data_IF_204968361569
#
_entry.id   IF_204968361569
#
_cell.length_a   1.000
_cell.length_b   1.000
_cell.length_c   1.000
_cell.angle_alpha   90.00
_cell.angle_beta   90.00
_cell.angle_gamma   90.00
#
_symmetry.space_group_name_H-M   'P 1'
#
loop_
_entity.id
_entity.type
_entity.pdbx_description
1 polymer ?
#
# COMPACT_ATOMS: atom_id res chain seq x y z
N UNK A 1 -8.12 5.47 32.78
CA UNK A 1 -6.59 5.20 32.54
C UNK A 1 -6.11 5.75 30.97
N UNK A 2 -5.35 6.65 30.92
CA UNK A 2 -4.97 7.38 29.89
C UNK A 2 -3.70 6.30 29.44
N UNK A 3 -4.41 5.16 28.27
CA UNK A 3 -3.65 4.57 27.74
C UNK A 3 -2.66 5.32 27.08
N UNK A 4 -1.56 5.43 27.18
CA UNK A 4 -0.63 6.12 26.00
C UNK A 4 -0.40 5.72 24.91
N UNK A 5 -1.10 6.39 24.30
CA UNK A 5 -1.47 5.91 22.79
C UNK A 5 0.19 5.79 22.78
N UNK A 6 0.79 4.90 22.01
CA UNK A 6 1.86 4.11 21.18
C UNK A 6 2.34 5.32 20.12
N UNK A 7 3.69 5.17 19.58
CA UNK A 7 4.18 5.77 18.82
C UNK A 7 3.26 5.61 17.37
N UNK A 8 3.20 4.20 17.54
CA UNK A 8 2.25 3.68 16.38
C UNK A 8 1.11 4.51 16.12
N UNK A 9 0.31 4.81 17.18
CA UNK A 9 -1.01 5.41 17.54
C UNK A 9 -0.55 7.23 17.69
N UNK A 10 0.21 7.92 17.57
CA UNK A 10 0.62 8.97 17.73
C UNK A 10 0.06 9.84 15.76
N UNK A 11 -0.51 10.75 15.38
CA UNK A 11 -0.51 11.62 14.20
C UNK A 11 0.11 12.18 14.06
N UNK A 12 1.48 12.43 15.25
CA UNK A 12 3.15 12.82 14.79
C UNK A 12 3.78 11.84 14.05
N UNK A 13 3.66 10.75 13.67
CA UNK A 13 3.92 9.51 13.47
C UNK A 13 4.16 9.76 11.59
N UNK A 14 2.68 9.97 11.26
CA UNK A 14 2.37 9.79 9.88
C UNK A 14 2.89 10.29 8.73
N UNK A 15 3.15 11.77 8.91
CA UNK A 15 4.31 12.30 7.99
C UNK A 15 5.80 11.75 8.05
N UNK A 16 6.22 11.19 9.05
CA UNK A 16 7.25 11.21 9.38
C UNK A 16 7.19 9.61 8.62
N UNK A 17 6.23 8.53 8.93
CA UNK A 17 6.35 8.04 7.65
C UNK A 17 5.89 7.84 6.06
N UNK A 18 5.59 8.86 5.65
CA UNK A 18 4.88 9.89 4.38
C UNK A 18 6.50 10.14 3.96
N UNK A 19 7.38 10.93 5.11
CA UNK A 19 8.48 11.30 4.61
C UNK A 19 9.53 9.99 3.62
N UNK A 20 10.02 9.20 4.81
CA UNK A 20 10.03 7.82 4.66
C UNK A 20 9.98 7.47 3.52
N UNK A 21 8.84 7.01 3.34
CA UNK A 21 8.40 6.64 1.88
C UNK A 21 8.42 7.11 0.78
N UNK A 22 8.49 8.58 0.76
CA UNK A 22 8.57 9.15 -0.32
C UNK A 22 9.64 9.37 -0.39
N UNK A 23 11.20 9.33 0.42
CA UNK A 23 12.42 9.34 0.38
C UNK A 23 12.59 7.83 -0.67
N UNK A 24 12.28 6.76 -0.19
CA UNK A 24 12.89 5.67 -1.06
C UNK A 24 11.88 5.54 -2.32
N UNK A 25 11.21 6.52 -2.55
CA UNK A 25 10.25 6.16 -3.19
C UNK A 25 10.74 7.06 -4.42
N UNK A 26 11.32 8.29 -4.44
CA UNK A 26 12.04 9.63 -4.90
C UNK A 26 13.61 8.64 -5.37
N UNK A 27 14.39 8.03 -4.37
CA UNK A 27 15.82 7.61 -4.80
C UNK A 27 15.34 6.24 -5.42
N UNK A 28 14.34 6.21 -5.59
CA UNK A 28 14.17 4.83 -7.25
C UNK A 28 13.95 5.60 -8.12
N UNK A 29 13.25 6.91 -8.56
CA UNK A 29 13.07 7.37 -9.64
C UNK A 29 14.27 7.84 -9.80
N UNK A 30 15.98 8.62 -8.86
CA UNK A 30 17.40 8.63 -9.34
C UNK A 30 17.60 7.75 -9.77
N UNK A 31 17.35 6.35 -9.31
CA UNK A 31 17.86 4.96 -9.69
C UNK A 31 17.36 4.65 -11.28
N UNK A 32 16.56 4.66 -11.15
CA UNK A 32 16.02 4.98 -12.69
C UNK A 32 16.28 6.02 -13.72
N UNK A 33 16.06 7.16 -13.37
CA UNK A 33 16.67 8.17 -14.62
C UNK A 33 18.42 7.79 -14.49
N UNK A 34 19.35 7.35 -13.91
CA UNK A 34 20.43 7.14 -14.46
C UNK A 34 20.66 5.76 -14.87
N UNK A 35 20.15 4.57 -14.40
CA UNK A 35 20.40 3.11 -14.55
C UNK A 35 19.16 2.43 -15.34
N UNK A 36 18.47 3.51 -15.45
CA UNK A 36 17.28 2.83 -16.47
C UNK A 36 16.68 1.63 -15.35
N UNK A 37 16.74 1.62 -13.57
CA UNK A 37 15.97 0.47 -12.81
C UNK A 37 15.94 0.77 -11.52
N UNK A 38 14.89 0.38 -11.40
CA UNK A 38 14.53 0.65 -9.68
C UNK A 38 13.36 1.52 -9.22
N UNK A 39 12.92 1.96 -10.72
CA UNK A 39 11.59 2.55 -10.29
C UNK A 39 10.54 1.34 -9.08
N UNK A 40 9.81 2.00 -8.23
CA UNK A 40 9.18 2.01 -7.47
C UNK A 40 7.16 2.18 -8.03
N UNK A 41 7.31 2.50 -9.14
CA UNK A 41 6.32 2.78 -10.02
C UNK A 41 5.65 1.63 -10.73
N UNK A 42 4.23 2.44 -10.70
CA UNK A 42 3.46 1.56 -12.12
C UNK A 42 4.23 1.77 -13.18
N UNK A 43 4.29 0.28 -14.23
CA UNK A 43 5.12 -0.12 -15.37
C UNK A 43 4.89 1.31 -16.51
N UNK A 44 3.50 1.84 -16.81
CA UNK A 44 2.88 2.88 -17.74
C UNK A 44 3.43 4.06 -17.25
N UNK A 45 3.28 4.66 -16.02
CA UNK A 45 3.78 5.80 -15.45
C UNK A 45 5.16 5.58 -15.82
N UNK A 46 6.27 5.25 -15.25
CA UNK A 46 7.82 4.88 -16.02
C UNK A 46 7.57 5.20 -17.14
N UNK A 47 7.05 4.16 -18.05
CA UNK A 47 7.40 4.60 -19.80
C UNK A 47 6.42 5.78 -20.00
N UNK A 48 5.95 6.51 -19.60
CA UNK A 48 5.17 8.18 -19.34
C UNK A 48 6.60 9.26 -18.93
N UNK A 49 7.25 8.72 -17.43
CA UNK A 49 8.38 9.54 -17.44
C UNK A 49 9.75 9.02 -18.60
N UNK A 50 9.81 8.17 -18.99
CA UNK A 50 10.80 7.41 -20.05
C UNK A 50 10.62 8.25 -21.76
N UNK A 51 9.49 8.18 -21.32
CA UNK A 51 9.36 8.88 -23.10
C UNK A 51 9.23 10.90 -22.66
N UNK A 52 8.87 11.15 -21.68
CA UNK A 52 9.44 12.58 -21.31
C UNK A 52 11.03 12.94 -20.96
N UNK A 53 12.30 11.51 -21.13
CA UNK A 53 13.69 12.09 -21.06
C UNK A 53 13.62 11.71 -22.51
N UNK A 54 13.44 11.18 -23.07
CA UNK A 54 13.31 10.58 -25.26
C UNK A 54 13.07 12.16 -25.44
N UNK A 55 12.48 13.28 -25.21
CA UNK A 55 11.48 13.66 -26.02
C UNK A 55 11.76 15.15 -25.58
N UNK A 56 12.26 15.20 -23.89
CA UNK A 56 12.59 16.62 -23.71
C UNK A 56 10.96 17.19 -22.71
N UNK A 57 10.44 16.62 -23.27
CA UNK A 57 8.23 16.60 -23.14
C UNK A 57 8.21 16.08 -21.32
N UNK A 58 8.29 16.81 -20.30
CA UNK A 58 8.05 16.40 -19.10
C UNK A 58 6.48 16.60 -18.91
N UNK A 59 6.06 17.58 -19.80
CA UNK A 59 4.51 18.26 -19.34
C UNK A 59 3.42 17.39 -18.51
N UNK A 60 3.14 16.55 -19.35
CA UNK A 60 2.64 15.25 -19.37
C UNK A 60 2.22 14.64 -18.16
N UNK A 61 3.88 13.90 -17.85
CA UNK A 61 4.14 13.22 -16.92
C UNK A 61 4.18 14.14 -15.11
N UNK A 62 4.59 15.14 -15.28
CA UNK A 62 4.26 16.51 -14.27
C UNK A 62 2.70 16.49 -14.09
N UNK A 63 1.58 16.88 -15.01
CA UNK A 63 0.40 17.15 -14.69
C UNK A 63 0.17 16.02 -14.46
N UNK A 64 0.52 14.66 -14.50
CA UNK A 64 -0.60 13.48 -14.33
C UNK A 64 0.05 12.80 -12.82
N UNK A 65 0.79 13.50 -12.64
CA UNK A 65 1.79 12.99 -10.88
C UNK A 65 1.17 14.15 -10.07
N UNK A 66 0.99 15.46 -10.53
CA UNK A 66 0.59 16.72 -9.95
C UNK A 66 -1.25 16.02 -9.57
N UNK A 67 -1.87 15.30 -10.60
CA UNK A 67 -3.16 14.79 -10.13
C UNK A 67 -3.54 14.26 -8.92
N UNK A 68 -2.44 13.14 -8.68
CA UNK A 68 -2.62 12.19 -8.41
C UNK A 68 -2.27 12.85 -6.36
N UNK A 69 -1.44 13.79 -6.56
CA UNK A 69 -0.89 14.42 -5.64
C UNK A 69 -2.14 15.81 -5.10
N UNK A 70 -3.08 16.07 -5.63
CA UNK A 70 -4.03 16.66 -5.54
C UNK A 70 -5.11 16.22 -5.39
N UNK A 71 -5.40 15.31 -6.00
CA UNK A 71 -6.87 14.46 -5.60
C UNK A 71 -6.50 13.85 -4.01
N UNK A 72 -5.36 13.53 -3.27
CA UNK A 72 -4.84 13.61 -2.16
C UNK A 72 -5.44 14.53 -0.82
N UNK A 73 -5.10 15.72 -1.44
CA UNK A 73 -5.53 17.30 -0.77
C UNK A 73 -6.63 17.15 -0.54
N UNK A 74 -7.92 16.72 -1.59
CA UNK A 74 -8.84 16.92 -1.16
C UNK A 74 -9.71 16.26 -0.23
N UNK A 75 -9.30 14.80 -0.94
CA UNK A 75 -10.21 13.34 -0.52
C UNK A 75 -9.87 13.42 1.45
N UNK A 76 -8.71 14.15 1.66
CA UNK A 76 -8.66 14.17 2.95
C UNK A 76 -8.04 12.90 3.71
N UNK A 77 -8.59 12.59 4.83
CA UNK A 77 -7.94 11.01 5.74
C UNK A 77 -8.88 10.12 5.80
N UNK A 78 -10.53 10.74 5.06
CA UNK A 78 -11.07 9.45 5.32
C UNK A 78 -11.33 8.00 4.99
N UNK A 79 -10.35 8.45 3.20
CA UNK A 79 -10.20 6.86 2.55
C UNK A 79 -8.78 6.73 2.33
N UNK A 80 -8.08 7.28 2.88
CA UNK A 80 -6.85 8.02 2.93
C UNK A 80 -5.57 7.49 2.71
N UNK A 81 -5.30 6.09 3.58
CA UNK A 81 -4.05 5.53 3.70
C UNK A 81 -3.72 4.21 2.49
N UNK A 82 -4.79 4.08 1.67
CA UNK A 82 -4.44 3.09 0.62
C UNK A 82 -4.06 3.86 -0.44
N UNK A 83 -4.85 5.42 -1.06
CA UNK A 83 -4.38 6.27 -1.96
C UNK A 83 -2.93 7.16 -1.20
N UNK A 84 -2.25 7.17 -0.60
CA UNK A 84 -0.88 7.53 -0.29
C UNK A 84 0.08 6.41 -0.64
N UNK A 85 -0.48 5.53 -1.11
CA UNK A 85 0.78 4.43 -1.67
C UNK A 85 0.95 4.81 -2.88
N UNK A 86 -0.54 5.07 -4.01
CA UNK A 86 -0.43 5.65 -5.25
C UNK A 86 -0.14 6.92 -5.62
N UNK A 87 -0.50 8.18 -4.64
CA UNK A 87 0.33 9.57 -4.65
C UNK A 87 1.41 9.09 -4.48
N UNK A 88 1.91 8.90 -3.15
CA UNK A 88 3.74 8.88 -3.15
C UNK A 88 4.18 8.23 -4.28
N UNK A 89 4.07 7.42 -4.91
CA UNK A 89 4.67 6.77 -6.19
C UNK A 89 4.58 7.29 -7.32
N UNK A 90 3.23 7.52 -7.54
CA UNK A 90 3.25 8.61 -9.23
C UNK A 90 3.50 10.11 -9.00
N UNK A 91 2.97 10.03 -7.74
CA UNK A 91 2.88 11.95 -7.50
C UNK A 91 4.63 12.42 -7.35
N UNK A 92 5.09 11.36 -5.87
CA UNK A 92 6.23 12.27 -5.71
C UNK A 92 7.35 11.36 -6.30
N UNK A 93 7.05 10.60 -6.71
CA UNK A 93 8.11 8.99 -7.52
C UNK A 93 8.02 10.03 -8.80
N UNK A 94 7.37 9.97 -9.82
CA UNK A 94 7.26 10.23 -11.00
C UNK A 94 6.92 12.07 -11.30
N UNK A 95 5.71 12.73 -10.49
CA UNK A 95 5.26 14.07 -11.05
C UNK A 95 6.18 15.26 -10.37
N UNK A 96 6.90 14.93 -9.26
CA UNK A 96 7.67 15.98 -8.78
C UNK A 96 8.93 15.77 -9.62
N UNK A 97 9.63 14.82 -9.93
CA UNK A 97 10.68 14.31 -10.66
C UNK A 97 10.40 15.18 -12.00
N UNK A 98 9.61 14.93 -12.83
CA UNK A 98 9.19 15.44 -13.81
C UNK A 98 9.31 17.21 -13.99
N UNK A 99 8.58 17.57 -12.92
CA UNK A 99 8.39 19.35 -12.83
C UNK A 99 9.82 19.16 -12.68
N UNK A 100 10.79 18.66 -12.04
CA UNK A 100 11.76 18.93 -11.49
C UNK A 100 12.81 19.10 -12.91
N UNK A 101 12.84 17.83 -13.62
CA UNK A 101 13.69 17.43 -14.89
C UNK A 101 13.16 19.34 -16.18
N UNK A 102 11.50 19.25 -16.13
CA UNK A 102 10.82 19.84 -16.84
C UNK A 102 11.65 21.55 -16.49
N UNK A 103 11.54 21.95 -15.11
CA UNK A 103 12.08 22.98 -14.89
C UNK A 103 13.83 23.48 -15.23
N UNK A 104 14.61 22.21 -15.68
CA UNK A 104 15.60 21.84 -16.10
C UNK A 104 16.84 21.86 -14.25
N UNK A 105 16.17 21.59 -13.25
CA UNK A 105 16.54 21.22 -12.31
C UNK A 105 17.25 19.69 -11.99
N UNK A 106 18.23 19.81 -11.95
CA UNK A 106 18.48 17.90 -12.40
C UNK A 106 18.75 17.09 -11.35
N UNK A 107 19.93 17.94 -10.29
CA UNK A 107 20.28 18.07 -9.10
C UNK A 107 19.70 17.20 -7.99
N UNK A 108 18.69 16.57 -8.10
CA UNK A 108 17.75 15.66 -6.70
C UNK A 108 17.79 15.28 -6.99
N UNK A 109 17.45 14.27 -8.96
CA UNK A 109 17.33 13.56 -9.39
C UNK A 109 18.27 13.00 -9.81
N UNK A 110 19.25 13.87 -10.21
CA UNK A 110 20.73 13.06 -10.21
C UNK A 110 21.92 12.47 -9.36
N UNK A 111 21.63 12.80 -7.94
CA UNK A 111 22.12 12.48 -6.67
C UNK A 111 21.55 11.96 -5.77
N UNK A 112 22.42 10.29 -5.51
CA UNK A 112 21.51 9.74 -4.77
C UNK A 112 21.03 10.21 -3.07
N UNK A 113 22.09 10.82 -2.61
CA UNK A 113 21.76 11.59 -1.22
C UNK A 113 20.72 12.93 -1.48
N UNK A 114 20.91 13.61 -2.70
CA UNK A 114 20.31 14.67 -2.39
C UNK A 114 19.00 14.59 -2.96
N UNK A 115 18.57 13.20 -3.70
CA UNK A 115 17.09 12.61 -3.99
C UNK A 115 16.77 12.15 -2.88
N UNK A 116 17.32 11.49 -1.85
CA UNK A 116 16.64 10.69 -0.74
C UNK A 116 16.34 12.13 0.40
N UNK A 117 17.02 13.10 0.44
CA UNK A 117 16.94 14.40 0.99
C UNK A 117 15.40 15.40 0.22
N UNK A 118 15.38 14.84 -0.78
CA UNK A 118 14.58 15.81 -1.42
C UNK A 118 13.27 14.98 -1.15
N UNK A 119 13.18 13.97 -1.34
CA UNK A 119 11.70 13.01 -1.14
C UNK A 119 11.36 13.26 -0.14
N UNK A 120 12.42 12.75 1.27
CA UNK A 120 11.83 13.15 2.69
C UNK A 120 11.62 14.43 3.13
N UNK A 121 11.79 15.40 2.49
CA UNK A 121 11.45 16.86 3.13
C UNK A 121 10.18 16.70 1.61
N UNK A 122 10.21 16.75 0.86
CA UNK A 122 8.77 16.56 0.29
C UNK A 122 7.62 15.84 1.15
N UNK A 123 8.14 14.42 1.65
CA UNK A 123 6.74 13.63 1.95
C UNK A 123 6.58 14.03 3.39
N UNK A 124 7.85 14.71 4.23
CA UNK A 124 7.13 15.30 5.39
C UNK A 124 6.23 16.66 5.29
N UNK A 125 6.43 17.16 4.12
CA UNK A 125 5.42 18.81 3.56
C UNK A 125 3.79 17.91 3.27
N UNK A 126 4.01 16.87 2.38
CA UNK A 126 2.78 16.68 2.47
C UNK A 126 2.23 16.01 3.62
N UNK A 127 2.37 15.28 4.38
CA UNK A 127 2.23 14.58 5.35
C UNK A 127 1.77 15.56 6.39
N UNK A 128 2.68 16.73 6.48
CA UNK A 128 2.27 17.96 7.17
C UNK A 128 1.26 18.90 6.92
N UNK A 129 1.04 18.80 5.48
CA UNK A 129 -0.31 19.36 4.87
C UNK A 129 -1.63 18.46 4.91
N UNK A 130 -1.29 17.39 4.80
CA UNK A 130 -2.87 16.46 5.12
C UNK A 130 -2.91 16.53 6.46
N UNK A 131 -2.40 16.66 7.28
CA UNK A 131 -2.55 16.71 8.67
C UNK A 131 -3.38 18.34 9.24
N UNK A 132 -2.99 19.18 8.49
CA UNK A 132 -3.34 20.84 8.68
C UNK A 132 -4.65 20.70 7.78
N UNK A 133 -4.74 20.61 6.37
CA UNK A 133 -5.87 20.08 5.94
C UNK A 133 -7.42 19.55 6.98
N UNK A 134 -6.79 18.14 7.52
CA UNK A 134 -7.32 17.45 8.47
C UNK A 134 -8.27 18.54 9.65
N UNK A 135 -7.15 19.85 10.27
CA UNK A 135 -7.45 20.17 11.52
C UNK A 135 -8.43 21.52 10.88
N UNK A 136 -8.33 21.77 9.59
CA UNK A 136 -9.39 22.98 9.21
C UNK A 136 -10.75 21.87 8.45
N UNK A 137 -10.72 21.08 7.87
CA UNK A 137 -11.84 20.77 7.26
C UNK A 137 -12.90 19.60 8.48
N UNK A 138 -12.30 19.13 9.60
CA UNK A 138 -13.34 18.07 11.00
C UNK A 138 -12.49 18.75 11.60
N UNK A 139 -12.95 19.48 12.72
CA UNK A 139 -12.89 20.12 13.37
C UNK A 139 -13.48 19.40 15.33
N UNK A 140 -14.09 18.01 14.76
CA UNK A 140 -14.26 16.86 15.46
C UNK A 140 -14.24 15.64 15.36
N UNK A 141 -13.03 14.99 15.83
CA UNK A 141 -13.07 13.80 16.40
C UNK A 141 -11.16 13.30 16.71
N UNK A 142 -11.44 12.97 17.81
CA UNK A 142 -10.33 12.22 18.79
C UNK A 142 -9.77 10.80 18.72
N UNK A 143 -10.04 10.45 17.76
CA UNK A 143 -10.14 9.13 17.22
C UNK A 143 -9.13 8.99 15.97
N UNK A 144 -7.65 8.38 16.03
CA UNK A 144 -6.67 8.21 15.71
C UNK A 144 -6.87 7.64 14.15
N UNK A 145 -7.39 8.06 13.30
CA UNK A 145 -8.25 7.30 12.17
C UNK A 145 -6.41 7.25 11.32
N UNK A 146 -5.24 7.29 11.53
CA UNK A 146 -4.14 7.00 10.93
C UNK A 146 -3.55 5.96 11.07
N UNK A 147 -4.14 5.93 12.60
CA UNK A 147 -2.97 4.87 13.00
C UNK A 147 -3.53 3.60 12.72
N UNK A 148 -5.26 3.41 13.24
CA UNK A 148 -5.79 2.42 13.52
C UNK A 148 -5.91 1.72 12.43
N UNK A 149 -5.56 2.53 11.07
CA UNK A 149 -5.65 2.10 9.50
C UNK A 149 -4.03 1.22 9.45
N UNK A 150 -3.30 2.37 9.68
CA UNK A 150 -1.71 1.27 9.67
C UNK A 150 -1.48 0.20 10.39
N UNK A 151 -2.04 -0.06 11.77
CA UNK A 151 -2.02 -1.39 12.38
C UNK A 151 -2.69 -1.68 11.97
N UNK A 152 -4.39 -1.76 11.86
CA UNK A 152 -5.36 -2.26 11.69
C UNK A 152 -6.04 -3.11 10.23
N UNK A 153 -5.36 -2.34 9.20
CA UNK A 153 -5.72 -2.79 7.96
C UNK A 153 -4.62 -3.89 7.47
N UNK A 154 -3.37 -3.79 8.55
CA UNK A 154 -2.58 -5.18 8.08
C UNK A 154 -3.00 -6.59 8.93
N UNK A 155 -3.18 -5.97 10.16
CA UNK A 155 -3.74 -7.34 11.18
C UNK A 155 -5.07 -7.60 10.42
N UNK A 156 -6.19 -6.95 9.66
CA UNK A 156 -7.30 -7.39 9.26
C UNK A 156 -6.97 -8.07 8.08
N UNK A 157 -5.81 -7.76 7.37
CA UNK A 157 -5.89 -8.53 6.08
C UNK A 157 -5.13 -9.77 6.36
N UNK A 158 -4.44 -9.97 7.65
CA UNK A 158 -3.85 -10.70 7.93
C UNK A 158 -4.50 -12.00 8.58
N UNK A 159 -6.01 -11.48 8.66
CA UNK A 159 -7.07 -12.08 9.49
C UNK A 159 -7.60 -13.42 8.09
N UNK A 160 -8.11 -12.20 6.87
CA UNK A 160 -8.10 -12.83 5.54
C UNK A 160 -6.88 -13.65 4.97
N UNK A 161 -5.87 -13.72 4.97
CA UNK A 161 -4.83 -14.16 4.67
C UNK A 161 -4.40 -15.64 5.26
N UNK A 162 -4.25 -15.32 6.74
CA UNK A 162 -4.17 -16.56 7.47
C UNK A 162 -5.46 -17.70 7.97
N UNK A 163 -6.74 -16.93 7.10
CA UNK A 163 -7.75 -18.12 7.14
C UNK A 163 -7.71 -18.91 6.00
N UNK A 164 -6.28 -18.74 5.08
CA UNK A 164 -6.46 -19.65 3.83
C UNK A 164 -6.11 -20.85 4.71
N UNK A 165 -5.34 -21.30 5.45
CA UNK A 165 -4.54 -21.90 5.86
C UNK A 165 -4.94 -22.92 7.33
N UNK A 166 -6.56 -23.03 7.53
CA UNK A 166 -6.80 -23.52 8.59
C UNK A 166 -8.12 -24.06 8.31
N UNK A 167 -8.78 -25.17 8.08
CA UNK A 167 -9.78 -25.57 7.48
C UNK A 167 -11.01 -24.93 8.98
N UNK A 168 -11.59 -23.93 8.98
CA UNK A 168 -12.84 -23.52 9.96
C UNK A 168 -14.27 -23.74 9.22
N UNK A 169 -13.94 -25.14 8.89
CA UNK A 169 -15.30 -26.21 8.73
C UNK A 169 -16.33 -26.80 9.33
N UNK A 170 -16.32 -26.71 10.86
CA UNK A 170 -17.29 -27.23 11.69
C UNK A 170 -17.46 -25.37 12.32
N UNK A 171 -18.58 -24.96 12.32
CA UNK A 171 -19.40 -24.93 13.93
C UNK A 171 -21.11 -24.03 13.00
N UNK A 172 -21.23 -24.27 11.59
CA UNK A 172 -22.27 -23.69 11.06
C UNK A 172 -23.36 -24.36 10.95
N UNK A 173 -23.73 -25.48 10.54
CA UNK A 173 -24.52 -26.55 10.16
C UNK A 173 -25.11 -27.47 11.21
N UNK A 174 -25.16 -26.96 12.62
CA UNK A 174 -25.94 -27.90 13.32
C UNK A 174 -27.22 -27.34 14.18
N UNK A 175 -28.53 -26.94 13.29
CA UNK A 175 -29.28 -26.87 13.46
C UNK A 175 -30.49 -26.65 12.28
N UNK A 176 -30.37 -27.81 11.72
CA UNK A 176 -31.61 -27.82 10.77
C UNK A 176 -31.74 -29.29 9.63
N UNK A 177 -30.51 -30.60 10.27
CA UNK A 177 -30.56 -31.57 9.47
C UNK A 177 -30.53 -32.68 10.60
N UNK A 178 -31.57 -32.62 11.71
CA UNK A 178 -31.80 -33.94 12.66
C UNK A 178 -32.54 -35.28 11.89
N UNK A 179 -32.28 -35.20 11.02
CA UNK A 179 -33.28 -36.43 10.27
C UNK A 179 -32.98 -36.79 8.60
N UNK A 180 -32.00 -37.47 8.68
CA UNK A 180 -31.50 -38.79 7.76
C UNK A 180 -30.00 -39.54 8.07
N UNK A 181 -30.52 -40.60 8.98
CA UNK A 181 -29.67 -41.50 9.46
C UNK A 181 -29.44 -42.62 8.70
N UNK A 182 -28.44 -42.63 7.64
CA UNK A 182 -28.52 -43.91 6.41
C UNK A 182 -27.03 -43.89 5.65
N UNK A 183 -27.16 -42.25 4.93
CA UNK A 183 -26.03 -42.34 4.03
C UNK A 183 -24.22 -41.71 4.17
N UNK A 184 -24.18 -41.58 5.51
CA UNK A 184 -23.02 -41.59 6.69
C UNK A 184 -22.31 -42.85 6.73
N UNK A 185 -23.10 -44.27 6.55
CA UNK A 185 -22.51 -45.23 7.24
C UNK A 185 -21.20 -45.93 6.00
N UNK A 186 -22.10 -45.59 4.53
CA UNK A 186 -22.11 -46.11 3.51
C UNK A 186 -20.71 -45.21 2.52
N UNK A 187 -20.50 -44.27 2.88
CA UNK A 187 -19.36 -42.86 2.50
C UNK A 187 -18.80 -43.63 3.62
N UNK A 188 -18.20 -43.40 4.29
CA UNK A 188 -17.00 -44.07 5.45
C UNK A 188 -16.63 -45.41 5.17
N UNK A 189 -17.60 -46.60 4.50
CA UNK A 189 -17.08 -47.89 4.30
C UNK A 189 -16.32 -48.14 2.80
N UNK A 190 -17.26 -46.81 2.08
CA UNK A 190 -16.37 -46.57 0.40
C UNK A 190 -14.91 -46.18 1.04
N UNK A 191 -14.68 -44.78 1.94
CA UNK A 191 -13.64 -44.73 1.92
C UNK A 191 -12.29 -45.72 2.47
N UNK A 192 -13.20 -46.47 3.87
CA UNK A 192 -11.94 -47.59 4.16
C UNK A 192 -11.61 -48.51 3.10
N UNK A 193 -11.96 -49.30 1.92
CA UNK A 193 -12.06 -49.58 1.21
C UNK A 193 -11.15 -49.23 -0.07
N UNK A 194 -11.11 -48.20 -0.32
CA UNK A 194 -10.34 -47.36 -1.09
C UNK A 194 -8.57 -47.49 -0.36
N UNK A 195 -8.78 -47.09 0.83
CA UNK A 195 -7.44 -47.03 1.31
C UNK A 195 -6.82 -48.34 1.60
N UNK A 196 -7.57 -49.27 1.83
CA UNK A 196 -6.70 -50.57 1.95
C UNK A 196 -6.35 -51.55 0.82
N UNK A 197 -6.73 -50.89 -0.50
CA UNK A 197 -6.21 -51.43 -2.15
C UNK A 197 -5.37 -50.23 -2.39
N UNK A 198 -4.53 -49.61 -1.57
CA UNK A 198 -3.55 -48.39 -2.04
C UNK A 198 -2.19 -49.27 -1.68
N UNK A 199 -2.13 -50.21 -0.47
CA UNK A 199 -1.04 -50.76 -0.02
C UNK A 199 -0.59 -52.22 -0.28
N UNK A 200 -1.38 -52.74 -1.09
CA UNK A 200 -0.77 -54.02 -1.97
C UNK A 200 -0.01 -53.52 -3.66
N UNK A 201 1.12 -52.39 -3.53
CA UNK A 201 1.61 -52.77 -4.68
C UNK A 201 2.89 -53.18 -4.67
N UNK A 202 3.76 -54.94 -4.51
CA UNK A 202 5.37 -54.76 -4.84
C UNK A 202 5.87 -53.83 -5.66
N UNK A 203 7.07 -53.91 -5.26
CA UNK A 203 8.13 -52.77 -6.05
C UNK A 203 8.76 -53.82 -7.16
#
# INVERSE_FOLDING_TARGET
MEENKGFWYADWSFPIFVGLLSSGVFAGTHMYYLYGIGAFNEVAFVAMLKAGMDTGVYGAVAAFGASFLFARIIEGSLVGILDIGGAIQTGVGLGVPALLLGAGFVFPVANFIASLITGLVIGLAIGYIIILARKFTINQSDSTYGADVMMGAGNASGRFSGAADYPQRYDGVNSHWSGLSGGRAAVLYLAEADYRRRDFRPR
#
